data_IF_168258265934
#
_entry.id   IF_168258265934
#
_cell.length_a   1.000
_cell.length_b   1.000
_cell.length_c   1.000
_cell.angle_alpha   90.00
_cell.angle_beta   90.00
_cell.angle_gamma   90.00
#
_symmetry.space_group_name_H-M   'P 1'
#
loop_
_entity.id
_entity.type
_entity.pdbx_description
1 polymer ?
#
# COMPACT_ATOMS: atom_id res chain seq x y z
N UNK A 1 25.48 -5.96 1.76
CA UNK A 1 24.23 -4.62 2.47
C UNK A 1 23.21 -4.46 1.13
N UNK A 2 24.07 -4.17 0.11
CA UNK A 2 23.22 -3.48 -1.17
C UNK A 2 22.53 -4.13 -2.07
N UNK A 3 23.29 -5.67 -1.69
CA UNK A 3 22.41 -6.81 -2.33
C UNK A 3 21.31 -7.13 -2.14
N UNK A 4 20.91 -7.21 -0.47
CA UNK A 4 19.98 -7.79 0.17
C UNK A 4 18.74 -6.93 0.47
N UNK A 5 19.02 -5.07 0.02
CA UNK A 5 18.63 -4.49 -0.01
C UNK A 5 17.46 -4.09 -1.48
N UNK A 6 18.34 -4.32 -2.81
CA UNK A 6 18.54 -4.14 -3.77
C UNK A 6 17.17 -5.30 -4.29
N UNK A 7 17.57 -6.19 -3.63
CA UNK A 7 16.91 -7.31 -3.82
C UNK A 7 15.34 -7.48 -3.43
N UNK A 8 15.36 -6.97 -2.18
CA UNK A 8 14.11 -6.58 -1.31
C UNK A 8 13.04 -5.41 -2.05
N UNK A 9 14.16 -4.61 -2.46
CA UNK A 9 13.31 -3.76 -3.91
C UNK A 9 12.84 -4.13 -4.77
N UNK A 10 13.51 -4.91 -5.34
CA UNK A 10 13.16 -5.77 -6.78
C UNK A 10 12.04 -6.52 -6.09
N UNK A 11 11.88 -7.19 -5.09
CA UNK A 11 10.84 -8.16 -4.77
C UNK A 11 9.94 -7.24 -4.24
N UNK A 12 9.62 -6.14 -3.83
CA UNK A 12 8.44 -5.45 -3.18
C UNK A 12 7.95 -4.60 -4.68
N UNK A 13 8.66 -4.56 -5.91
CA UNK A 13 8.42 -3.83 -7.22
C UNK A 13 7.63 -4.68 -7.87
N UNK A 14 8.27 -6.25 -7.56
CA UNK A 14 7.42 -7.16 -8.31
C UNK A 14 6.00 -7.21 -7.88
N UNK A 15 5.86 -7.41 -6.16
CA UNK A 15 4.94 -6.98 -5.25
C UNK A 15 3.73 -6.31 -5.61
N UNK A 16 4.47 -4.96 -5.85
CA UNK A 16 3.63 -3.98 -6.24
C UNK A 16 3.02 -3.85 -7.47
N UNK A 17 4.04 -4.64 -8.52
CA UNK A 17 3.03 -4.76 -9.87
C UNK A 17 1.89 -5.91 -9.90
N UNK A 18 2.35 -7.01 -9.27
CA UNK A 18 1.30 -8.20 -9.22
C UNK A 18 0.10 -7.79 -8.35
N UNK A 19 0.29 -6.43 -7.24
CA UNK A 19 -0.92 -5.98 -7.01
C UNK A 19 -1.83 -5.10 -7.98
N UNK A 20 -0.94 -4.34 -8.95
CA UNK A 20 -1.80 -3.71 -9.95
C UNK A 20 -2.00 -4.10 -10.79
N UNK A 21 -1.58 -5.59 -11.36
CA UNK A 21 -1.98 -6.30 -12.36
C UNK A 21 -3.41 -7.33 -11.91
N UNK A 22 -3.39 -7.71 -10.56
CA UNK A 22 -4.26 -8.33 -9.65
C UNK A 22 -5.58 -7.19 -9.65
N UNK A 23 -5.22 -5.92 -9.24
CA UNK A 23 -6.64 -5.07 -9.31
C UNK A 23 -7.15 -4.83 -10.36
N UNK A 24 -6.31 -4.38 -11.37
CA UNK A 24 -6.72 -4.03 -12.37
C UNK A 24 -7.64 -5.55 -13.41
N UNK A 25 -7.43 -6.89 -13.23
CA UNK A 25 -8.29 -7.99 -13.27
C UNK A 25 -9.43 -8.46 -12.76
N UNK A 26 -9.77 -7.79 -11.46
CA UNK A 26 -11.10 -7.62 -10.62
C UNK A 26 -11.70 -6.31 -11.08
N UNK A 27 -10.95 -5.72 -11.59
CA UNK A 27 -11.90 -4.76 -12.06
C UNK A 27 -12.18 -4.66 -13.42
N UNK A 28 -11.25 -5.25 -14.42
CA UNK A 28 -12.02 -5.84 -15.60
C UNK A 28 -12.73 -7.17 -15.80
N UNK A 29 -12.86 -7.90 -14.62
CA UNK A 29 -14.25 -9.34 -14.47
C UNK A 29 -15.12 -8.56 -13.89
N UNK A 30 -15.33 -7.87 -12.68
CA UNK A 30 -16.07 -7.43 -12.28
C UNK A 30 -17.31 -6.25 -13.19
N UNK A 31 -16.99 -5.80 -13.64
CA UNK A 31 -17.16 -4.48 -14.36
C UNK A 31 -18.80 -4.64 -14.95
N UNK A 32 -18.95 -5.68 -15.66
CA UNK A 32 -20.16 -6.18 -16.00
C UNK A 32 -21.21 -6.40 -15.35
N UNK A 33 -20.88 -6.59 -14.02
CA UNK A 33 -21.77 -7.16 -12.93
C UNK A 33 -21.76 -7.10 -11.91
N UNK A 34 -21.04 -5.45 -11.37
CA UNK A 34 -21.00 -4.78 -10.58
C UNK A 34 -20.81 -3.07 -10.87
N UNK A 35 -20.99 -2.97 -11.70
CA UNK A 35 -20.51 -1.39 -12.95
C UNK A 35 -18.95 -1.46 -12.45
N UNK A 36 -18.26 -0.15 -12.49
CA UNK A 36 -17.34 0.44 -12.47
C UNK A 36 -16.32 0.32 -10.88
N UNK A 37 -15.63 0.04 -10.22
CA UNK A 37 -14.68 0.25 -9.26
C UNK A 37 -13.71 1.10 -9.12
N UNK A 38 -14.34 2.65 -8.39
CA UNK A 38 -13.34 3.64 -8.35
C UNK A 38 -12.19 3.35 -7.64
N UNK A 39 -12.56 2.19 -6.73
CA UNK A 39 -11.35 2.10 -5.84
C UNK A 39 -10.61 0.91 -6.51
N UNK A 40 -10.85 0.23 -7.12
CA UNK A 40 -9.90 -1.13 -7.52
C UNK A 40 -9.38 -0.42 -8.85
N UNK A 41 -9.51 0.73 -9.54
CA UNK A 41 -8.95 1.66 -10.38
C UNK A 41 -7.81 2.78 -9.65
N UNK A 42 -7.93 2.98 -8.74
CA UNK A 42 -7.17 4.03 -8.10
C UNK A 42 -6.03 3.62 -7.61
N UNK A 43 -6.42 1.92 -6.34
CA UNK A 43 -5.51 0.89 -6.25
C UNK A 43 -4.72 0.60 -7.16
N UNK A 44 -4.99 0.33 -8.41
CA UNK A 44 -4.38 -0.10 -9.41
C UNK A 44 -3.58 0.73 -9.81
N UNK A 45 -4.01 1.78 -10.08
CA UNK A 45 -2.94 3.23 -10.97
C UNK A 45 -2.02 3.38 -9.50
N UNK A 46 -2.31 3.56 -8.03
CA UNK A 46 -0.79 3.61 -7.35
C UNK A 46 -0.03 2.56 -7.34
N UNK A 47 -0.36 1.21 -7.39
CA UNK A 47 0.48 0.17 -7.36
C UNK A 47 1.18 0.03 -9.00
N UNK A 48 0.90 0.80 -10.01
CA UNK A 48 1.58 1.13 -11.28
C UNK A 48 2.34 1.84 -11.16
N UNK A 49 1.99 3.34 -10.00
CA UNK A 49 3.37 3.86 -9.60
C UNK A 49 4.73 3.22 -8.69
N UNK A 50 4.05 2.67 -7.88
CA UNK A 50 4.71 2.49 -6.58
C UNK A 50 6.16 0.76 -6.93
N UNK A 51 5.31 0.48 -7.69
CA UNK A 51 5.73 -1.12 -8.37
C UNK A 51 7.36 -0.76 -9.08
N UNK A 52 7.03 0.32 -10.69
CA UNK A 52 8.30 0.31 -11.58
C UNK A 52 9.61 1.52 -10.69
N UNK A 53 8.45 1.68 -9.22
CA UNK A 53 9.55 3.02 -8.78
C UNK A 53 10.74 2.20 -8.32
N UNK A 54 10.13 0.79 -7.09
CA UNK A 54 10.83 0.09 -6.25
C UNK A 54 11.50 -0.93 -7.19
N UNK A 55 10.96 -1.35 -8.78
CA UNK A 55 12.28 -2.02 -9.67
C UNK A 55 13.17 -1.27 -9.83
N UNK A 56 13.01 -0.15 -10.48
CA UNK A 56 14.72 0.85 -10.60
C UNK A 56 15.10 1.18 -9.71
N UNK A 57 14.88 0.98 -8.35
CA UNK A 57 15.73 1.67 -7.59
C UNK A 57 16.02 -0.01 -6.88
N UNK A 58 15.60 -1.05 -6.86
CA UNK A 58 16.62 -2.25 -7.01
C UNK A 58 17.67 -2.66 -7.96
N UNK A 59 16.63 -2.44 -9.00
CA UNK A 59 17.91 -2.69 -10.10
C UNK A 59 19.70 -1.41 -10.01
N UNK A 60 19.23 -0.24 -9.90
CA UNK A 60 20.58 0.78 -9.32
C UNK A 60 21.36 0.29 -8.14
N UNK A 61 20.64 -0.15 -7.05
CA UNK A 61 20.89 -0.50 -5.93
C UNK A 61 22.44 -1.79 -6.31
N UNK A 62 21.24 -2.79 -6.73
CA UNK A 62 22.21 -4.54 -8.08
C UNK A 62 23.23 -3.80 -8.28
N UNK A 63 23.43 -2.46 -8.76
CA UNK A 63 24.32 -2.60 -9.94
C UNK A 63 25.60 -1.99 -9.16
N UNK A 64 25.36 -1.63 -7.78
CA UNK A 64 26.16 -1.22 -6.96
C UNK A 64 25.95 0.72 -6.16
N UNK A 65 24.64 1.25 -6.95
CA UNK A 65 24.33 2.55 -6.31
C UNK A 65 24.26 2.21 -4.75
N UNK A 66 24.61 3.14 -3.83
CA UNK A 66 24.39 3.17 -2.30
C UNK A 66 23.04 3.91 -2.12
N UNK A 67 22.37 2.50 -1.77
CA UNK A 67 20.79 3.49 -1.43
C UNK A 67 20.43 4.10 -0.25
N UNK A 68 21.80 4.14 0.90
CA UNK A 68 21.72 4.68 1.98
C UNK A 68 20.28 3.70 3.22
N UNK A 69 21.49 3.87 4.41
CA UNK A 69 20.86 2.70 5.33
C UNK A 69 19.29 2.95 5.60
N UNK A 70 19.07 4.00 6.02
CA UNK A 70 18.18 4.79 6.03
C UNK A 70 16.37 4.02 5.09
N UNK A 71 17.10 4.72 3.89
CA UNK A 71 16.06 4.12 3.25
C UNK A 71 15.52 2.27 3.01
N UNK A 72 16.84 1.55 3.26
CA UNK A 72 16.61 0.09 3.48
C UNK A 72 15.72 -0.07 4.79
N UNK A 73 16.18 0.78 5.63
CA UNK A 73 14.99 0.37 7.28
C UNK A 73 13.77 1.08 6.77
N UNK A 74 13.42 1.76 5.96
CA UNK A 74 12.28 2.27 5.82
C UNK A 74 11.36 1.21 5.26
N UNK A 75 12.09 0.27 4.43
CA UNK A 75 11.60 -0.51 3.66
C UNK A 75 11.47 -1.68 4.13
N UNK A 76 12.30 -1.73 5.04
CA UNK A 76 12.13 -3.16 6.18
C UNK A 76 10.58 -3.02 7.01
N UNK A 77 10.36 -1.62 7.33
CA UNK A 77 9.24 -1.15 8.02
C UNK A 77 8.23 -1.12 7.36
N UNK A 78 8.12 -1.55 6.21
CA UNK A 78 6.64 -1.59 5.70
C UNK A 78 6.43 -2.85 5.04
N UNK A 79 7.63 -3.50 4.68
CA UNK A 79 7.83 -5.45 4.08
C UNK A 79 6.58 -6.03 5.35
N UNK A 80 6.59 -5.97 6.44
CA UNK A 80 5.73 -6.59 7.17
C UNK A 80 3.99 -6.50 6.54
N UNK A 81 3.81 -5.22 6.50
CA UNK A 81 2.71 -5.32 5.97
C UNK A 81 2.05 -4.98 4.83
N UNK A 82 3.18 -4.61 3.44
CA UNK A 82 2.93 -5.38 2.30
C UNK A 82 2.66 -6.91 1.78
N UNK A 83 3.66 -7.43 3.02
CA UNK A 83 3.69 -9.26 2.89
C UNK A 83 2.07 -10.34 3.26
N UNK A 84 2.06 -9.46 4.23
CA UNK A 84 0.63 -9.94 4.66
C UNK A 84 -0.29 -9.30 3.99
N UNK A 85 -0.48 -8.22 3.56
CA UNK A 85 -1.92 -7.95 2.21
C UNK A 85 -1.90 -8.48 1.56
N UNK A 86 -0.45 -8.65 0.67
CA UNK A 86 -0.61 -9.32 -0.67
C UNK A 86 -0.86 -10.83 -0.42
N UNK A 87 -0.44 -11.41 0.72
CA UNK A 87 -1.06 -12.98 0.92
C UNK A 87 -2.76 -12.85 1.03
N UNK A 88 -3.15 -11.82 1.85
CA UNK A 88 -4.47 -12.25 1.88
C UNK A 88 -5.03 -11.84 0.46
N UNK A 89 -4.80 -10.66 -0.21
CA UNK A 89 -5.21 -10.76 -1.66
C UNK A 89 -5.08 -11.84 -2.81
N UNK A 90 -3.58 -12.51 -2.68
CA UNK A 90 -3.51 -13.89 -3.61
C UNK A 90 -4.73 -14.99 -3.15
N UNK A 91 -4.97 -14.95 -1.56
CA UNK A 91 -5.49 -16.45 -0.97
C UNK A 91 -7.07 -15.80 -1.55
N UNK A 92 -7.33 -14.47 -1.36
CA UNK A 92 -8.88 -14.21 -2.18
C UNK A 92 -8.98 -14.54 -3.14
N UNK A 93 -8.23 -14.26 -4.39
CA UNK A 93 -8.62 -14.82 -5.46
C UNK A 93 -8.61 -15.93 -6.36
N UNK A 94 -7.28 -17.07 -5.15
CA UNK A 94 -7.62 -18.41 -5.31
C UNK A 94 -9.27 -18.60 -4.69
N UNK A 95 -9.88 -17.58 -4.26
CA UNK A 95 -11.13 -18.51 -3.82
C UNK A 95 -11.16 -18.44 -1.91
N UNK A 96 -10.21 -18.19 -1.94
CA UNK A 96 -10.25 -18.13 0.17
C UNK A 96 -10.56 -16.99 0.43
N UNK A 97 -10.53 -16.66 1.65
CA UNK A 97 -11.11 -15.81 2.87
C UNK A 97 -10.83 -14.11 2.30
N UNK A 98 -9.61 -14.28 2.25
CA UNK A 98 -8.71 -13.65 1.57
C UNK A 98 -8.70 -12.15 3.20
N UNK A 99 -9.41 -12.01 3.83
CA UNK A 99 -9.44 -11.63 5.57
C UNK A 99 -9.28 -12.36 6.46
N UNK A 100 -8.97 -12.08 7.47
CA UNK A 100 -8.88 -12.35 9.11
C UNK A 100 -9.72 -11.44 10.35
N UNK A 101 -10.69 -12.12 10.85
CA UNK A 101 -11.14 -11.32 12.14
C UNK A 101 -10.30 -11.26 13.26
N UNK A 102 -9.68 -10.54 13.66
CA UNK A 102 -9.03 -9.93 14.91
C UNK A 102 -9.93 -9.16 16.28
N UNK A 103 -10.22 -10.19 17.04
CA UNK A 103 -11.28 -10.06 18.20
C UNK A 103 -10.56 -8.88 19.40
N UNK A 104 -11.73 -8.02 19.23
CA UNK A 104 -10.94 -7.32 20.17
C UNK A 104 -10.49 -6.05 19.91
N UNK A 105 -9.03 -5.56 20.67
CA UNK A 105 -7.86 -5.14 20.60
C UNK A 105 -7.09 -5.54 21.46
N UNK A 106 -6.14 -6.63 20.67
CA UNK A 106 -5.17 -7.17 21.34
C UNK A 106 -4.21 -6.38 21.71
N UNK A 107 -3.51 -6.27 23.02
CA UNK A 107 -2.58 -5.23 23.33
C UNK A 107 -1.20 -5.15 21.92
N UNK A 108 -0.49 -6.20 21.40
CA UNK A 108 0.13 -6.06 20.15
C UNK A 108 0.00 -4.74 19.43
N UNK A 109 -2.03 -5.09 18.84
CA UNK A 109 -2.31 -3.97 17.71
C UNK A 109 -2.22 -2.55 18.35
N UNK A 110 -2.44 -2.36 19.61
CA UNK A 110 -2.34 -1.05 19.58
C UNK A 110 -1.14 -0.68 20.16
N UNK A 111 0.26 -1.41 20.40
CA UNK A 111 1.82 -1.14 20.71
C UNK A 111 2.51 -0.79 19.24
N UNK A 112 1.48 -1.43 18.40
CA UNK A 112 1.91 -1.28 17.16
C UNK A 112 2.31 -0.36 16.56
N UNK A 113 1.43 0.87 16.09
CA UNK A 113 1.14 2.31 15.50
C UNK A 113 2.27 3.18 16.52
N UNK A 114 2.36 2.85 17.95
CA UNK A 114 3.33 3.69 18.58
C UNK A 114 5.05 3.23 18.20
N UNK A 115 5.40 1.69 18.30
CA UNK A 115 6.25 0.99 17.90
C UNK A 115 6.72 1.54 16.02
N UNK A 116 6.01 1.83 15.25
CA UNK A 116 6.16 2.10 14.05
C UNK A 116 6.56 3.62 14.32
N UNK A 117 5.90 4.90 14.76
CA UNK A 117 6.27 5.83 15.01
C UNK A 117 7.78 6.22 15.78
N UNK A 118 7.64 5.33 16.86
CA UNK A 118 9.18 5.75 17.19
C UNK A 118 10.42 4.82 15.84
N UNK A 119 10.02 4.01 15.74
CA UNK A 119 10.70 3.46 14.36
C UNK A 119 10.99 4.92 13.16
N UNK A 120 9.91 4.88 12.64
CA UNK A 120 9.78 6.09 11.87
C UNK A 120 10.83 7.23 12.26
N UNK A 121 10.49 7.95 13.32
CA UNK A 121 11.15 9.07 13.71
C UNK A 121 12.36 8.48 13.94
N UNK A 122 13.25 7.18 14.20
CA UNK A 122 14.67 7.13 14.05
C UNK A 122 15.38 7.16 12.79
N UNK A 123 14.38 6.66 11.90
CA UNK A 123 14.77 6.76 10.28
C UNK A 123 14.90 7.62 9.69
N UNK A 124 14.04 8.76 10.21
CA UNK A 124 14.14 10.41 9.30
C UNK A 124 14.75 11.29 10.04
N UNK A 125 15.20 10.71 11.25
CA UNK A 125 16.56 11.49 11.97
C UNK A 125 17.80 11.02 11.97
N UNK A 126 18.06 9.87 11.74
CA UNK A 126 19.25 9.29 10.81
C UNK A 126 19.17 10.07 9.41
N UNK A 127 18.89 10.15 8.69
CA UNK A 127 18.22 10.43 7.11
C UNK A 127 18.55 11.72 7.58
N UNK A 128 17.85 12.95 8.32
CA UNK A 128 18.23 14.29 8.56
C UNK A 128 20.10 14.55 9.29
N UNK A 129 20.32 13.95 9.73
CA UNK A 129 21.67 13.39 10.34
C UNK A 129 22.47 13.75 8.85
N UNK A 130 22.52 12.32 8.11
CA UNK A 130 22.86 12.15 7.03
C UNK A 130 22.74 13.42 5.64
N UNK A 131 21.74 13.80 5.42
CA UNK A 131 21.70 15.26 4.52
C UNK A 131 22.53 16.04 4.92
N UNK A 132 23.63 16.38 4.04
CA UNK A 132 24.55 16.95 4.38
C UNK A 132 24.26 18.53 4.11
N UNK A 133 23.16 18.94 3.89
CA UNK A 133 22.52 20.41 3.84
C UNK A 133 21.86 20.46 2.35
N UNK A 134 22.76 19.54 1.44
CA UNK A 134 22.16 20.00 0.04
C UNK A 134 20.90 19.47 -1.00
N UNK A 135 20.05 19.72 0.04
CA UNK A 135 18.31 19.28 -0.40
C UNK A 135 17.82 20.70 -1.05
N UNK A 136 17.76 20.24 -2.51
CA UNK A 136 17.17 21.05 -3.68
C UNK A 136 15.51 21.10 -3.23
N UNK A 137 14.86 21.84 -2.51
CA UNK A 137 13.38 21.84 -2.37
C UNK A 137 12.95 22.45 -3.50
N UNK A 138 13.50 22.78 -4.75
CA UNK A 138 13.02 22.98 -6.37
C UNK A 138 13.35 21.82 -7.13
N UNK A 139 13.86 20.72 -6.31
CA UNK A 139 14.20 19.13 -7.47
C UNK A 139 12.65 19.12 -7.60
N UNK A 140 12.62 18.55 -8.55
CA UNK A 140 10.99 17.56 -9.25
C UNK A 140 11.23 16.65 -8.62
N UNK A 141 12.09 15.74 -8.28
CA UNK A 141 12.13 14.58 -7.60
C UNK A 141 11.74 14.48 -6.12
N UNK A 142 12.15 15.68 -5.59
CA UNK A 142 11.89 15.91 -4.11
C UNK A 142 10.60 16.48 -3.83
N UNK A 143 10.43 17.28 -4.61
CA UNK A 143 8.79 18.08 -3.91
C UNK A 143 7.67 16.64 -4.93
N UNK A 144 7.82 15.72 -5.65
CA UNK A 144 7.35 14.19 -6.36
C UNK A 144 6.86 13.65 -4.94
N UNK A 145 8.18 13.56 -4.17
CA UNK A 145 8.10 12.45 -3.02
C UNK A 145 7.52 12.90 -1.74
N UNK A 146 7.85 14.09 -1.68
CA UNK A 146 7.06 15.32 -0.77
C UNK A 146 5.70 15.24 -0.51
N UNK A 147 5.39 15.23 -2.10
CA UNK A 147 3.90 16.08 -2.17
C UNK A 147 3.49 14.30 -2.17
N UNK A 148 3.88 12.99 -2.81
CA UNK A 148 3.25 11.47 -2.62
C UNK A 148 3.56 11.19 -0.89
N UNK A 149 4.39 11.62 0.15
CA UNK A 149 4.33 11.44 1.45
C UNK A 149 3.27 12.34 1.96
N UNK A 150 2.78 13.27 1.92
CA UNK A 150 1.92 14.24 2.35
C UNK A 150 0.69 13.19 1.58
N UNK A 151 0.31 13.19 0.35
CA UNK A 151 -0.72 12.32 -0.16
C UNK A 151 -1.34 10.53 0.39
N UNK A 152 -0.10 10.09 0.72
CA UNK A 152 -0.15 9.10 1.20
C UNK A 152 -0.74 8.80 2.91
N UNK A 153 0.04 9.79 3.32
CA UNK A 153 -0.52 10.06 4.79
C UNK A 153 -1.88 10.47 4.69
N UNK A 154 -2.73 10.79 4.08
CA UNK A 154 -3.61 11.72 4.18
C UNK A 154 -4.62 10.21 3.27
N UNK A 155 -3.94 9.42 2.97
CA UNK A 155 -4.61 8.18 2.68
C UNK A 155 -4.90 7.63 3.78
N UNK A 156 -4.10 7.27 3.63
CA UNK A 156 -3.70 6.15 5.57
C UNK A 156 -4.83 6.78 6.81
N UNK A 157 -4.96 7.69 6.86
CA UNK A 157 -5.78 8.29 7.92
C UNK A 157 -7.16 7.74 7.45
N UNK A 158 -8.08 8.40 6.36
CA UNK A 158 -9.47 7.37 6.27
C UNK A 158 -9.76 6.00 6.27
N UNK A 159 -8.72 5.49 5.92
CA UNK A 159 -8.67 3.99 5.57
C UNK A 159 -9.00 3.47 7.59
N UNK A 160 -8.03 4.04 7.83
CA UNK A 160 -7.72 3.49 9.79
C UNK A 160 -9.16 3.93 10.29
N UNK A 161 -9.47 5.12 10.08
CA UNK A 161 -10.53 5.79 10.78
C UNK A 161 -12.10 4.85 10.22
N UNK A 162 -11.81 4.51 9.03
CA UNK A 162 -12.97 3.56 9.02
C UNK A 162 -12.76 1.97 9.48
N UNK A 163 -11.64 1.52 10.04
CA UNK A 163 -11.51 0.43 10.39
C UNK A 163 -11.85 0.45 11.87
N UNK A 164 -11.62 1.82 12.83
CA UNK A 164 -12.15 1.91 14.05
C UNK A 164 -13.31 2.14 14.02
N UNK A 165 -14.83 2.95 13.01
CA UNK A 165 -15.64 2.46 12.98
C UNK A 165 -16.08 1.47 12.91
N UNK A 166 -15.45 0.63 12.16
CA UNK A 166 -16.32 -1.03 11.89
C UNK A 166 -16.01 -1.87 12.80
N UNK A 167 -14.88 -1.72 13.79
CA UNK A 167 -14.05 -2.43 15.25
C UNK A 167 -15.52 -2.10 16.13
N UNK A 168 -16.18 -0.97 16.54
CA UNK A 168 -17.20 -0.50 17.09
C UNK A 168 -18.61 -1.39 16.86
N UNK A 169 -18.43 -1.43 15.44
CA UNK A 169 -19.54 -2.28 15.02
C UNK A 169 -19.54 -3.85 15.25
N UNK A 170 -18.78 -4.04 14.43
CA UNK A 170 -17.91 -5.83 14.30
C UNK A 170 -17.68 -6.30 15.70
N UNK A 171 -17.19 -5.36 16.49
CA UNK A 171 -16.64 -6.50 17.78
C UNK A 171 -14.84 -6.60 17.49
N UNK A 172 -14.39 -6.02 16.47
CA UNK A 172 -12.88 -6.41 16.16
C UNK A 172 -12.38 -5.88 14.89
N UNK A 173 -11.30 -6.64 14.03
CA UNK A 173 -11.01 -6.15 13.42
C UNK A 173 -10.78 -6.73 12.30
N UNK A 174 -10.20 -6.13 11.01
CA UNK A 174 -10.26 -6.30 9.78
C UNK A 174 -8.84 -6.44 9.26
N UNK A 175 -7.73 -7.88 9.74
CA UNK A 175 -6.72 -8.29 9.63
C UNK A 175 -6.19 -7.30 7.92
N UNK A 176 -6.45 -7.34 6.68
CA UNK A 176 -6.57 -7.08 5.36
C UNK A 176 -7.02 -5.38 5.60
N UNK A 177 -7.85 -4.96 6.02
CA UNK A 177 -8.48 -3.48 6.23
C UNK A 177 -7.20 -2.72 7.49
N UNK A 178 -6.85 -3.67 7.76
CA UNK A 178 -5.41 -2.80 8.72
C UNK A 178 -3.93 -2.89 7.98
N UNK A 179 -3.90 -4.08 7.50
CA UNK A 179 -2.75 -3.98 6.47
C UNK A 179 -2.69 -3.13 5.60
N UNK A 180 -3.75 -2.99 5.15
CA UNK A 180 -4.06 -1.41 3.91
C UNK A 180 -4.01 -0.31 4.68
N UNK A 181 -4.30 0.02 5.65
CA UNK A 181 -4.14 1.12 6.14
C UNK A 181 -2.81 1.29 6.48
N UNK A 182 -1.98 0.32 6.76
CA UNK A 182 -0.94 0.55 7.61
C UNK A 182 0.40 0.87 6.03
N UNK A 183 -0.28 0.25 4.99
CA UNK A 183 0.43 0.42 4.06
C UNK A 183 1.21 1.63 3.20
N UNK A 184 -0.20 2.80 3.64
CA UNK A 184 0.32 3.96 3.22
C UNK A 184 1.39 4.71 4.25
N UNK A 185 0.98 5.10 5.23
CA UNK A 185 1.71 5.53 5.92
C UNK A 185 3.31 4.92 5.85
N UNK A 186 3.73 3.45 5.70
CA UNK A 186 5.01 3.07 5.43
C UNK A 186 5.62 3.44 4.10
N UNK A 187 5.12 3.62 3.11
CA UNK A 187 4.92 4.20 1.78
C UNK A 187 5.52 5.68 2.05
N UNK A 188 4.58 6.36 2.65
CA UNK A 188 5.26 7.44 2.83
C UNK A 188 5.91 8.04 3.74
N UNK A 189 6.53 7.39 4.65
CA UNK A 189 7.99 6.96 5.34
C UNK A 189 9.57 6.74 4.54
N UNK A 190 9.42 5.84 3.06
CA UNK A 190 9.58 6.20 2.39
C UNK A 190 9.90 6.87 1.63
N UNK A 191 9.41 7.28 1.14
CA UNK A 191 9.44 8.43 0.23
C UNK A 191 10.04 9.80 0.80
N UNK A 192 9.46 10.18 2.30
CA UNK A 192 9.45 11.09 2.68
C UNK A 192 11.46 11.12 3.51
N UNK A 193 11.88 9.63 3.33
CA UNK A 193 13.49 9.77 3.76
C UNK A 193 14.31 10.01 2.61
N UNK A 194 13.31 9.28 1.20
CA UNK A 194 13.61 9.23 -0.43
C UNK A 194 14.00 11.14 -0.43
N UNK A 195 13.26 11.92 -0.17
CA UNK A 195 13.39 13.10 -0.41
C UNK A 195 14.48 14.00 0.69
N UNK A 196 14.64 13.17 1.53
CA UNK A 196 15.41 13.90 2.78
C UNK A 196 16.93 13.75 2.22
N UNK A 197 17.28 12.60 1.89
CA UNK A 197 18.64 11.48 1.42
C UNK A 197 18.79 12.03 -0.41
N UNK A 198 17.96 12.71 -0.39
CA UNK A 198 18.10 13.19 -1.98
C UNK A 198 18.83 12.31 -2.94
N UNK A 199 18.36 10.49 -3.10
CA UNK A 199 18.40 9.84 -3.69
C UNK A 199 18.00 9.49 -5.10
N UNK A 200 18.04 10.29 -5.48
CA UNK A 200 17.59 10.68 -7.23
C UNK A 200 17.93 10.67 -8.20
N UNK A 201 17.62 10.12 -8.79
CA UNK A 201 18.00 10.01 -10.42
C UNK A 201 16.67 10.23 -11.33
N UNK A 202 16.90 10.64 -12.61
CA UNK A 202 16.16 10.79 -13.82
C UNK A 202 15.31 10.09 -14.27
N UNK A 203 15.67 8.34 -13.97
CA UNK A 203 13.97 7.58 -14.19
C UNK A 203 13.70 7.21 -13.08
N UNK A 204 14.25 7.43 -12.09
CA UNK A 204 13.05 7.59 -10.62
C UNK A 204 11.99 8.75 -10.89
N UNK A 205 12.55 10.33 -11.34
CA UNK A 205 11.94 11.10 -11.38
C UNK A 205 10.50 10.67 -12.32
N UNK A 206 11.09 10.15 -13.52
CA UNK A 206 9.70 10.14 -14.05
C UNK A 206 8.52 9.21 -13.85
N UNK A 207 9.27 8.34 -13.09
CA UNK A 207 8.02 7.47 -12.15
C UNK A 207 7.26 7.70 -11.36
N UNK A 208 7.87 8.88 -10.17
CA UNK A 208 7.28 9.61 -9.21
C UNK A 208 6.55 10.80 -9.68
N UNK A 209 6.95 10.97 -10.83
CA UNK A 209 5.94 12.21 -11.29
C UNK A 209 4.67 11.62 -12.03
N UNK A 210 4.82 10.19 -12.30
CA UNK A 210 3.54 9.17 -12.29
C UNK A 210 2.21 8.79 -11.21
N UNK A 211 3.14 8.62 -9.85
CA UNK A 211 3.13 8.70 -8.65
C UNK A 211 1.78 9.98 -8.16
N UNK A 212 2.46 10.84 -8.44
CA UNK A 212 1.34 12.49 -7.80
C UNK A 212 -0.01 11.92 -8.65
N UNK A 213 -0.49 12.32 -9.35
CA UNK A 213 -1.96 11.86 -10.05
C UNK A 213 -2.24 10.37 -9.24
N UNK A 214 -1.77 9.64 -9.59
CA UNK A 214 -2.43 8.07 -9.26
C UNK A 214 -2.64 8.57 -7.49
N UNK A 215 -1.95 9.28 -6.97
CA UNK A 215 -2.28 9.46 -5.28
C UNK A 215 -2.88 10.77 -5.47
N UNK A 216 -3.45 11.62 -6.50
CA UNK A 216 -4.61 12.53 -6.06
C UNK A 216 -5.67 11.54 -6.45
N UNK A 217 -5.86 10.75 -7.31
CA UNK A 217 -7.13 10.40 -7.44
C UNK A 217 -7.30 8.91 -6.82
N UNK A 218 -6.43 8.36 -6.13
CA UNK A 218 -6.68 7.92 -5.25
C UNK A 218 -7.33 8.44 -3.92
N UNK A 219 -6.43 9.32 -3.29
CA UNK A 219 -6.97 10.23 -2.49
C UNK A 219 -8.47 10.35 -2.30
N UNK A 220 -8.99 11.25 -3.75
CA UNK A 220 -10.06 11.34 -4.10
C UNK A 220 -10.93 10.77 -3.68
N UNK A 221 -10.97 8.92 -4.26
CA UNK A 221 -12.03 8.06 -4.42
C UNK A 221 -11.81 7.84 -2.56
N UNK A 222 -10.53 7.51 -2.14
CA UNK A 222 -11.06 7.31 -0.49
C UNK A 222 -11.45 8.26 0.36
N UNK A 223 -11.62 9.05 -0.09
CA UNK A 223 -12.10 10.21 0.50
C UNK A 223 -13.64 10.31 0.02
N UNK A 224 -13.90 10.01 -0.84
CA UNK A 224 -15.10 9.89 -1.59
C UNK A 224 -16.02 8.72 -0.93
N UNK A 225 -15.65 8.13 -0.94
CA UNK A 225 -15.93 6.65 -0.17
C UNK A 225 -16.45 7.01 1.43
N UNK A 226 -15.10 7.28 2.26
CA UNK A 226 -15.19 7.95 3.32
C UNK A 226 -16.45 8.60 4.14
N UNK A 227 -16.46 9.57 2.69
CA UNK A 227 -18.06 10.69 3.26
C UNK A 227 -19.02 10.03 2.44
N UNK A 228 -19.24 8.38 2.12
CA UNK A 228 -20.25 8.23 1.13
C UNK A 228 -21.22 9.13 0.02
N UNK A 229 -19.75 9.57 -0.38
CA UNK A 229 -20.18 11.00 -1.75
C UNK A 229 -20.14 10.03 -3.10
N UNK A 230 -19.35 8.85 -2.91
CA UNK A 230 -19.51 7.54 -3.88
C UNK A 230 -19.76 6.39 -3.73
N UNK A 231 -20.82 5.31 -4.42
CA UNK A 231 -20.42 3.86 -4.47
C UNK A 231 -19.90 3.30 -5.11
N UNK A 232 -19.46 2.48 -4.53
CA UNK A 232 -18.34 1.40 -5.11
C UNK A 232 -18.66 -0.07 -5.09
N UNK A 233 -18.04 -0.99 -5.57
CA UNK A 233 -18.40 -2.58 -4.85
C UNK A 233 -17.75 -3.19 -3.78
N UNK A 234 -16.98 -2.79 -3.68
CA UNK A 234 -15.69 -2.84 -2.20
C UNK A 234 -16.67 -2.03 -0.84
N UNK A 235 -18.04 -1.80 -1.25
CA UNK A 235 -19.25 -1.89 -0.37
C UNK A 235 -19.70 -3.30 0.20
N UNK A 236 -19.08 -4.10 0.65
CA UNK A 236 -19.06 -5.53 0.81
C UNK A 236 -19.21 -5.78 2.18
N UNK A 237 -20.37 -6.76 2.62
CA UNK A 237 -20.74 -6.83 4.11
C UNK A 237 -19.54 -7.16 4.84
N UNK A 238 -19.79 -7.35 6.91
CA UNK A 238 -19.45 -7.15 7.69
C UNK A 238 -18.97 -8.95 7.21
N UNK A 239 -17.54 -8.60 7.82
CA UNK A 239 -16.33 -9.87 7.81
C UNK A 239 -16.84 -11.14 7.96
N UNK A 240 -16.52 -11.97 6.96
CA UNK A 240 -17.40 -13.62 7.16
C UNK A 240 -18.58 -14.08 6.53
N UNK A 241 -18.92 -13.11 5.32
CA UNK A 241 -19.86 -13.40 4.24
C UNK A 241 -18.96 -13.85 2.88
N UNK A 242 -18.28 -15.02 2.80
CA UNK A 242 -17.95 -15.13 1.76
C UNK A 242 -19.34 -15.24 0.61
N UNK A 243 -18.72 -14.51 -0.51
CA UNK A 243 -19.14 -14.14 -2.15
C UNK A 243 -19.41 -15.63 -2.00
N UNK A 244 -21.07 -16.10 -2.56
CA UNK A 244 -21.07 -17.66 -3.37
C UNK A 244 -20.27 -17.79 -4.32
N UNK A 245 -19.48 -19.16 -4.50
CA UNK A 245 -18.84 -18.96 -5.61
C UNK A 245 -19.67 -19.32 -6.84
N UNK A 246 -19.32 -18.18 -7.67
CA UNK A 246 -20.20 -18.40 -8.84
C UNK A 246 -20.21 -19.68 -9.89
N UNK A 247 -20.10 -20.44 -9.32
CA UNK A 247 -20.29 -21.31 -10.24
C UNK A 247 -20.72 -22.86 -9.17
N UNK A 248 -21.43 -23.12 -9.19
CA UNK A 248 -22.10 -24.74 -8.61
C UNK A 248 -20.78 -25.54 -8.91
N UNK A 249 -19.97 -26.77 -8.10
CA UNK A 249 -19.32 -27.62 -8.62
C UNK A 249 -20.32 -28.56 -9.83
N UNK A 250 -19.65 -28.73 -11.08
CA UNK A 250 -19.83 -29.68 -11.82
C UNK A 250 -20.52 -31.03 -11.34
N UNK A 251 -19.95 -31.52 -10.39
CA UNK A 251 -20.42 -32.13 -9.26
C UNK A 251 -21.13 -32.29 -8.17
N UNK A 252 -21.89 -31.48 -8.11
CA UNK A 252 -23.02 -31.07 -7.23
C UNK A 252 -24.25 -31.47 -7.60
N UNK A 253 -24.25 -32.84 -7.28
CA UNK A 253 -25.62 -33.77 -7.84
C UNK A 253 -26.68 -33.21 -6.77
N UNK A 254 -27.95 -32.35 -8.09
CA UNK A 254 -28.71 -32.59 -7.63
C UNK A 254 -29.60 -33.10 -6.53
N UNK A 255 -29.70 -33.19 -5.57
CA UNK A 255 -30.29 -33.55 -4.39
C UNK A 255 -31.93 -32.84 -4.45
N UNK A 256 -32.87 -33.62 -5.10
CA UNK A 256 -34.01 -33.60 -5.15
C UNK A 256 -34.39 -33.72 -3.61
#
# INVERSE_FOLDING_TARGET
MNVAIGSLSVALGLAYITLGVLATLEVIEGHKTLGVSRFGIGFALMASSCGPHHLVHGHHVLLGVDAGRELAMAILLGTPTAVVFLTLRIEAMLGGRGDRFIAGSPPWLVATPIIFLIAAGVVIGNAADRADGSFDIRSPDVLANLFVTVTYSLVGWPLLRTQFRRRIEAGGWSASGLTLAAIFPTCALMHLTYAIVDAGDAHTTVVDLWGVPASLYFLWVVRALYHDAIVDWNRRPIVCVTRPARRSSPWESSRS
#
